data_IF_632953876568
#
_entry.id   IF_632953876568
#
_cell.length_a   1.000
_cell.length_b   1.000
_cell.length_c   1.000
_cell.angle_alpha   90.00
_cell.angle_beta   90.00
_cell.angle_gamma   90.00
#
_symmetry.space_group_name_H-M   'P 1'
#
loop_
_entity.id
_entity.type
_entity.pdbx_description
1 polymer ?
#
# COMPACT_ATOMS: atom_id res chain seq x y z
N UNK A 1 -5.25 -4.67 10.96
CA UNK A 1 -4.84 -3.20 11.78
C UNK A 1 -4.52 -2.29 10.80
N UNK A 2 -4.53 -1.12 10.61
CA UNK A 2 -3.78 -0.07 9.49
C UNK A 2 -2.25 -0.44 9.57
N UNK A 3 -1.99 -1.17 8.33
CA UNK A 3 -0.46 -1.52 8.63
C UNK A 3 0.17 0.53 7.64
N UNK A 4 0.00 0.65 8.50
CA UNK A 4 0.57 2.08 7.58
C UNK A 4 1.91 2.03 7.58
N UNK A 5 2.48 2.04 6.20
CA UNK A 5 3.85 1.96 5.77
C UNK A 5 4.69 3.03 6.18
N UNK A 6 3.76 4.74 6.02
CA UNK A 6 4.50 6.06 5.64
C UNK A 6 6.26 5.99 4.25
N UNK A 7 6.54 4.66 4.61
CA UNK A 7 7.14 4.11 2.96
C UNK A 7 7.44 2.60 3.38
N UNK A 8 7.41 1.82 2.25
CA UNK A 8 7.93 0.48 2.19
C UNK A 8 8.90 0.09 2.39
N UNK A 9 10.47 0.67 1.62
CA UNK A 9 11.29 0.78 2.05
C UNK A 9 11.65 1.76 1.27
N UNK A 10 12.85 2.65 2.26
CA UNK A 10 13.58 3.37 1.59
C UNK A 10 15.47 2.98 2.01
N UNK A 11 16.00 3.42 0.75
CA UNK A 11 17.58 3.07 0.61
C UNK A 11 18.24 3.62 1.66
N UNK A 12 18.55 3.02 2.12
CA UNK A 12 19.85 3.44 3.60
C UNK A 12 18.96 4.51 4.59
N UNK A 13 17.82 4.34 5.03
CA UNK A 13 16.68 4.95 5.33
C UNK A 13 17.20 6.33 5.38
N UNK A 14 17.19 6.71 4.35
CA UNK A 14 17.54 8.28 4.27
C UNK A 14 16.93 8.62 2.59
N UNK A 15 16.49 10.41 3.00
CA UNK A 15 16.32 10.67 2.06
C UNK A 15 16.22 12.56 1.79
N UNK A 16 16.11 13.35 0.73
CA UNK A 16 16.46 14.47 0.48
C UNK A 16 14.88 15.42 0.06
N UNK A 17 14.91 16.09 0.62
CA UNK A 17 13.80 17.31 0.85
C UNK A 17 14.54 18.86 0.58
N UNK A 18 14.38 19.63 -0.28
CA UNK A 18 14.54 20.68 -0.79
C UNK A 18 16.08 21.05 -0.29
N UNK A 19 17.00 20.04 -0.97
CA UNK A 19 18.04 19.56 -0.77
C UNK A 19 19.00 19.41 0.71
N UNK A 20 18.17 19.38 1.77
CA UNK A 20 18.06 18.65 2.94
C UNK A 20 18.13 17.13 3.46
N UNK A 21 19.12 16.41 3.72
CA UNK A 21 19.37 15.04 3.97
C UNK A 21 18.26 15.01 5.48
N UNK A 22 17.42 13.93 5.65
CA UNK A 22 16.40 13.51 6.52
C UNK A 22 17.19 11.67 6.85
N UNK A 23 17.94 11.63 8.17
CA UNK A 23 17.79 10.27 8.62
C UNK A 23 16.74 9.71 9.15
N UNK A 24 16.09 8.30 8.83
CA UNK A 24 15.68 7.16 9.18
C UNK A 24 15.47 6.87 10.36
N UNK A 25 14.57 6.18 11.02
CA UNK A 25 15.14 4.79 12.26
C UNK A 25 15.26 3.70 10.62
N UNK A 26 16.45 2.91 11.41
CA UNK A 26 17.23 1.90 10.25
C UNK A 26 16.66 0.56 11.27
N UNK A 27 15.64 -0.20 10.61
CA UNK A 27 14.56 -1.43 11.40
C UNK A 27 15.15 -2.50 10.27
N UNK A 28 15.81 -2.34 9.36
CA UNK A 28 16.16 -3.22 8.92
C UNK A 28 17.12 -3.38 7.90
N UNK A 29 18.46 -3.69 8.71
CA UNK A 29 19.87 -3.68 8.64
C UNK A 29 19.93 -2.32 7.94
N UNK A 30 20.33 -1.21 7.07
CA UNK A 30 20.62 -0.41 6.64
C UNK A 30 19.06 0.52 6.29
N UNK A 31 18.17 0.18 6.06
CA UNK A 31 17.00 0.81 4.98
C UNK A 31 15.88 0.94 6.59
N UNK A 32 14.94 2.04 6.32
CA UNK A 32 14.02 2.14 6.64
C UNK A 32 13.00 1.35 6.29
N UNK A 33 11.88 0.30 6.79
CA UNK A 33 11.17 -0.95 6.31
C UNK A 33 9.54 -0.42 6.93
N UNK A 34 8.63 0.42 6.42
CA UNK A 34 6.92 0.53 6.94
C UNK A 34 7.54 1.35 8.08
N UNK A 35 8.19 2.72 8.00
CA UNK A 35 8.19 3.83 8.71
C UNK A 35 8.87 3.46 10.31
N UNK A 36 9.82 2.53 10.07
CA UNK A 36 10.77 2.43 11.04
C UNK A 36 9.90 1.61 12.38
N UNK A 37 11.07 1.30 13.33
CA UNK A 37 11.17 0.04 14.59
C UNK A 37 9.38 0.23 15.41
N UNK A 38 8.68 1.77 15.27
CA UNK A 38 7.65 1.98 16.04
C UNK A 38 6.59 2.53 14.93
N UNK A 39 6.22 2.26 13.46
CA UNK A 39 5.62 2.78 13.08
C UNK A 39 4.40 2.73 12.91
N UNK A 40 2.99 3.19 12.27
CA UNK A 40 1.83 3.26 12.41
C UNK A 40 0.72 2.49 12.78
N UNK A 41 1.42 0.77 12.40
CA UNK A 41 0.89 -0.26 12.94
C UNK A 41 1.14 -0.88 13.93
N UNK A 42 2.23 -0.27 15.24
CA UNK A 42 1.85 -0.46 16.14
C UNK A 42 1.87 0.48 17.32
N UNK A 43 1.11 1.83 17.06
CA UNK A 43 0.43 3.08 17.45
C UNK A 43 -0.64 2.87 17.83
N UNK A 44 -1.45 3.13 18.76
CA UNK A 44 -2.97 3.21 19.06
C UNK A 44 -3.45 4.35 18.76
N UNK A 45 -4.78 4.16 17.76
CA UNK A 45 -5.23 5.36 17.03
C UNK A 45 -6.01 5.32 17.93
N UNK A 46 -6.95 6.98 17.92
CA UNK A 46 -8.22 7.68 18.28
C UNK A 46 -9.24 7.03 17.30
N UNK A 47 -10.49 6.53 17.95
CA UNK A 47 -11.15 5.89 17.33
C UNK A 47 -12.62 6.20 17.45
N UNK A 48 -13.67 6.25 16.40
CA UNK A 48 -14.65 6.71 16.39
C UNK A 48 -15.61 5.85 15.81
N UNK A 49 -16.66 5.36 15.56
CA UNK A 49 -17.57 4.32 15.06
C UNK A 49 -19.10 4.97 14.85
N UNK A 50 -19.69 4.88 14.07
CA UNK A 50 -21.03 5.67 13.32
C UNK A 50 -21.64 4.48 12.62
N UNK A 51 -23.01 4.44 13.24
CA UNK A 51 -23.92 3.87 11.08
C UNK A 51 -23.83 4.93 10.44
N UNK A 52 -24.05 4.78 9.30
CA UNK A 52 -24.26 5.67 7.98
C UNK A 52 -25.41 5.23 7.35
N UNK A 53 -26.29 5.69 6.40
CA UNK A 53 -26.85 4.79 5.70
C UNK A 53 -26.49 4.10 4.52
N UNK A 54 -25.53 4.23 4.38
CA UNK A 54 -24.76 3.19 3.37
C UNK A 54 -24.07 1.95 4.47
N UNK A 55 -23.92 2.28 5.28
CA UNK A 55 -23.32 1.08 6.14
C UNK A 55 -22.74 0.96 7.23
N UNK A 56 -21.71 1.25 7.92
CA UNK A 56 -21.06 0.88 9.33
C UNK A 56 -19.79 1.69 8.89
N UNK A 57 -19.31 2.81 9.72
CA UNK A 57 -18.07 3.82 9.60
C UNK A 57 -17.20 3.53 10.16
N UNK A 58 -16.17 3.80 10.40
CA UNK A 58 -15.19 3.48 11.63
C UNK A 58 -13.90 4.34 10.94
N UNK A 59 -13.76 5.72 12.25
CA UNK A 59 -12.94 7.01 12.08
C UNK A 59 -12.09 6.66 12.95
N UNK A 60 -10.76 6.46 12.27
CA UNK A 60 -9.07 6.18 13.20
C UNK A 60 -8.63 7.86 12.79
N UNK A 61 -7.99 8.03 13.50
CA UNK A 61 -7.32 9.60 13.61
C UNK A 61 -5.66 9.47 14.44
N UNK A 62 -4.89 9.63 13.99
CA UNK A 62 -3.36 9.71 14.69
C UNK A 62 -2.55 10.76 13.93
N UNK A 63 -1.63 11.67 15.24
CA UNK A 63 -0.84 12.49 14.89
C UNK A 63 0.63 11.76 15.40
N UNK A 64 1.49 12.33 14.19
CA UNK A 64 2.89 11.61 14.43
C UNK A 64 3.81 12.85 14.86
N UNK A 65 3.80 13.01 15.92
CA UNK A 65 4.78 14.40 15.91
C UNK A 65 6.31 14.72 14.95
N UNK A 66 6.62 15.68 15.15
CA UNK A 66 7.97 16.32 14.09
C UNK A 66 8.97 15.56 14.78
N UNK A 67 9.68 14.68 13.85
CA UNK A 67 10.81 14.02 14.48
C UNK A 67 10.46 12.45 14.29
N UNK A 68 9.33 11.99 14.37
CA UNK A 68 8.92 10.95 14.55
C UNK A 68 9.75 9.95 13.68
N UNK A 69 10.13 8.56 14.00
CA UNK A 69 11.23 8.09 13.15
C UNK A 69 11.91 8.61 12.15
N UNK A 70 12.15 9.77 12.48
CA UNK A 70 13.07 11.02 11.80
C UNK A 70 12.35 11.25 10.66
N UNK A 71 11.06 11.74 10.60
CA UNK A 71 10.35 12.29 9.46
C UNK A 71 9.88 13.72 9.99
N UNK A 72 10.17 14.95 8.93
CA UNK A 72 10.17 15.92 9.19
C UNK A 72 8.43 16.15 9.54
N UNK A 73 8.18 16.85 10.22
CA UNK A 73 6.90 18.06 10.34
C UNK A 73 5.86 16.89 10.76
N UNK A 74 5.16 17.58 11.86
CA UNK A 74 3.83 16.74 12.63
C UNK A 74 2.99 16.56 11.45
N UNK A 75 2.68 14.94 11.39
CA UNK A 75 1.83 14.50 10.32
C UNK A 75 0.15 13.97 11.17
N UNK A 76 -0.09 14.91 10.86
CA UNK A 76 -1.94 14.68 11.11
C UNK A 76 -2.88 13.33 10.00
N UNK A 77 -3.04 12.17 11.01
CA UNK A 77 -3.57 10.90 9.44
C UNK A 77 -5.07 10.56 10.07
N UNK A 78 -5.78 10.77 9.23
CA UNK A 78 -7.45 9.89 9.44
C UNK A 78 -7.00 9.07 8.42
N UNK A 79 -7.68 7.74 8.62
CA UNK A 79 -8.30 6.93 8.35
C UNK A 79 -9.73 5.56 8.29
N UNK A 80 -10.42 6.39 7.09
CA UNK A 80 -12.11 5.97 7.44
C UNK A 80 -12.30 4.65 6.70
N UNK A 81 -12.58 3.44 7.31
CA UNK A 81 -13.02 2.22 6.42
C UNK A 81 -14.80 2.52 6.56
N UNK A 82 -15.24 2.49 5.48
CA UNK A 82 -16.66 1.75 5.65
C UNK A 82 -17.07 0.90 4.73
N UNK A 83 -17.69 0.27 5.51
CA UNK A 83 -18.33 -1.68 5.36
C UNK A 83 -19.34 -1.02 4.38
N UNK A 84 -20.13 -1.16 3.35
CA UNK A 84 -21.28 -1.00 2.87
C UNK A 84 -21.99 -2.18 2.81
N UNK A 85 -23.50 -1.75 2.74
CA UNK A 85 -24.26 -2.68 2.60
C UNK A 85 -24.36 -3.56 1.33
N UNK A 86 -23.81 -3.34 0.34
CA UNK A 86 -22.70 -3.89 -0.98
C UNK A 86 -21.83 -4.86 -0.85
N UNK A 87 -21.25 -5.25 0.19
CA UNK A 87 -20.00 -5.96 0.52
C UNK A 87 -18.92 -5.36 0.20
N UNK A 88 -18.60 -3.73 0.26
CA UNK A 88 -17.87 -3.06 -0.05
C UNK A 88 -16.79 -2.52 1.38
N UNK A 89 -15.90 -3.11 1.18
CA UNK A 89 -14.70 -2.46 2.36
C UNK A 89 -13.99 -1.17 2.01
N UNK A 90 -14.34 0.30 1.73
CA UNK A 90 -13.82 1.16 1.03
C UNK A 90 -12.71 1.96 2.84
N UNK A 91 -11.99 2.37 2.22
CA UNK A 91 -10.78 2.84 3.11
C UNK A 91 -9.91 4.14 2.38
N UNK A 92 -10.62 5.13 3.01
CA UNK A 92 -9.99 6.58 2.51
C UNK A 92 -9.17 6.87 3.68
N UNK A 93 -7.72 7.32 3.19
CA UNK A 93 -6.88 7.90 4.21
C UNK A 93 -6.52 9.03 3.55
N UNK A 94 -6.47 9.95 4.50
CA UNK A 94 -6.10 11.57 4.28
C UNK A 94 -4.98 12.53 5.44
N UNK A 95 -3.82 13.06 4.69
CA UNK A 95 -3.02 13.07 5.89
C UNK A 95 -2.91 15.01 5.92
N UNK A 96 -2.32 15.24 6.41
CA UNK A 96 -1.84 17.25 6.52
C UNK A 96 -0.63 16.91 7.08
N UNK A 97 0.77 18.20 6.94
CA UNK A 97 1.68 17.81 7.56
C UNK A 97 2.08 19.98 8.07
N UNK A 98 2.69 20.04 8.79
CA UNK A 98 3.22 21.04 9.84
C UNK A 98 4.44 21.19 8.77
N UNK A 99 5.41 20.53 8.47
CA UNK A 99 6.75 21.04 7.57
C UNK A 99 6.61 20.03 6.14
N UNK A 100 7.37 20.08 5.24
CA UNK A 100 7.30 19.58 4.41
C UNK A 100 8.17 17.95 4.81
N UNK A 101 7.47 16.82 4.35
CA UNK A 101 7.26 15.38 4.54
C UNK A 101 6.94 14.37 3.25
N UNK A 102 7.51 13.01 3.83
CA UNK A 102 7.13 12.07 2.48
C UNK A 102 6.12 11.17 3.05
N UNK A 103 5.34 11.03 2.35
CA UNK A 103 4.28 9.83 3.05
C UNK A 103 3.71 9.37 1.56
N UNK A 104 3.95 7.81 2.03
CA UNK A 104 3.24 6.81 1.46
C UNK A 104 2.60 5.60 2.35
N UNK A 105 1.16 5.80 2.32
CA UNK A 105 0.62 5.09 3.27
C UNK A 105 -0.88 4.07 2.48
N UNK A 106 -0.67 2.50 3.30
CA UNK A 106 -1.13 1.56 2.98
C UNK A 106 -2.32 0.90 3.91
N UNK A 107 -2.63 -0.43 3.91
CA UNK A 107 -3.46 -1.40 4.33
C UNK A 107 -2.65 -2.97 3.70
N UNK A 108 -1.77 -3.11 4.97
CA UNK A 108 -1.33 -4.46 4.71
C UNK A 108 -2.09 -5.66 4.95
N UNK A 109 -3.52 -5.75 4.50
CA UNK A 109 -4.07 -6.98 4.79
C UNK A 109 -3.93 -8.35 3.91
N UNK A 110 -3.70 -9.54 4.54
CA UNK A 110 -3.38 -10.43 3.87
C UNK A 110 -4.80 -11.41 3.56
N UNK A 111 -4.98 -11.61 2.52
CA UNK A 111 -6.15 -12.30 1.83
C UNK A 111 -6.04 -13.56 1.81
N UNK A 112 -6.78 -14.57 2.17
CA UNK A 112 -7.20 -16.05 1.92
C UNK A 112 -8.48 -16.30 1.69
N UNK A 113 -8.97 -16.36 0.20
CA UNK A 113 -10.67 -16.86 0.00
C UNK A 113 -11.00 -18.25 0.34
N UNK A 114 -10.07 -19.26 0.18
CA UNK A 114 -10.11 -20.28 0.93
C UNK A 114 -10.50 -20.30 2.45
N UNK A 115 -10.43 -19.48 3.12
CA UNK A 115 -10.33 -19.18 4.81
C UNK A 115 -9.85 -20.13 5.51
N UNK A 116 -10.46 -20.39 6.72
CA UNK A 116 -9.72 -21.35 7.66
C UNK A 116 -9.47 -23.01 7.28
N UNK A 117 -9.97 -23.07 6.10
CA UNK A 117 -9.79 -24.12 5.33
C UNK A 117 -8.66 -24.69 4.49
N UNK A 118 -8.06 -23.70 4.47
CA UNK A 118 -7.06 -23.23 3.22
C UNK A 118 -5.10 -22.83 3.91
N UNK A 119 -4.16 -23.37 3.74
CA UNK A 119 -3.34 -22.80 4.44
C UNK A 119 -2.42 -21.90 3.14
N UNK A 120 -2.68 -21.90 2.14
CA UNK A 120 -2.04 -20.90 1.01
C UNK A 120 -2.84 -20.71 -0.29
N UNK A 121 -2.19 -19.83 -0.68
CA UNK A 121 -2.89 -19.13 -1.71
C UNK A 121 -2.69 -19.38 -3.64
N UNK A 122 -1.47 -20.83 -4.00
CA UNK A 122 -1.23 -21.49 -4.76
C UNK A 122 -2.26 -21.88 -5.44
N UNK A 123 -3.55 -21.50 -5.18
CA UNK A 123 -4.87 -22.18 -5.57
C UNK A 123 -6.08 -20.73 -6.21
N UNK A 124 -5.55 -19.48 -5.45
CA UNK A 124 -6.06 -18.45 -6.00
C UNK A 124 -5.77 -18.18 -7.43
N UNK A 125 -6.91 -17.69 -8.23
CA UNK A 125 -6.52 -17.15 -9.73
C UNK A 125 -6.38 -15.53 -9.24
N UNK A 126 -5.18 -14.95 -9.24
CA UNK A 126 -4.95 -13.73 -9.43
C UNK A 126 -4.84 -13.15 -10.73
N UNK A 127 -5.38 -11.58 -10.62
CA UNK A 127 -5.04 -10.71 -11.84
C UNK A 127 -4.73 -9.51 -11.06
N UNK A 128 -3.69 -8.62 -12.36
CA UNK A 128 -3.55 -7.50 -11.71
C UNK A 128 -3.33 -6.36 -12.97
N UNK A 129 -4.46 -5.43 -12.99
CA UNK A 129 -4.27 -4.45 -14.33
C UNK A 129 -2.89 -3.69 -14.13
N UNK A 130 -1.82 -4.19 -14.48
CA UNK A 130 -0.55 -3.59 -14.54
C UNK A 130 0.04 -3.79 -15.48
N UNK A 131 1.02 -2.73 -16.30
CA UNK A 131 1.80 -3.01 -17.56
C UNK A 131 3.03 -3.14 -17.30
N UNK A 132 3.66 -2.90 -15.80
CA UNK A 132 4.77 -2.96 -15.48
C UNK A 132 5.18 -3.40 -14.23
N UNK A 133 6.44 -3.79 -13.91
CA UNK A 133 6.94 -4.09 -12.44
C UNK A 133 8.24 -3.29 -12.34
N UNK A 134 8.19 -3.49 -10.82
CA UNK A 134 9.73 -2.22 -10.72
C UNK A 134 10.96 -3.45 -10.12
N UNK A 135 11.80 -3.14 -10.58
CA UNK A 135 13.06 -3.68 -10.87
C UNK A 135 13.84 -3.63 -9.56
N UNK A 136 13.50 -5.05 -8.17
CA UNK A 136 14.57 -4.55 -7.43
C UNK A 136 16.03 -4.85 -7.01
N UNK A 137 16.86 -4.63 -6.48
CA UNK A 137 18.49 -5.04 -6.04
C UNK A 137 18.00 -6.25 -4.74
N UNK A 138 19.29 -6.84 -4.58
CA UNK A 138 19.44 -7.62 -4.11
C UNK A 138 19.14 -8.03 -2.38
N UNK A 139 18.91 -6.56 -2.13
CA UNK A 139 18.35 -6.00 -0.67
C UNK A 139 16.92 -5.80 -1.20
N UNK A 140 15.95 -5.96 -2.34
CA UNK A 140 14.54 -5.60 -2.33
C UNK A 140 13.57 -4.59 -2.55
N UNK A 141 15.08 -3.50 -2.39
CA UNK A 141 14.95 -1.91 -3.19
C UNK A 141 14.82 -1.86 -4.34
N UNK A 142 14.24 -1.00 -4.91
CA UNK A 142 13.80 -0.47 -6.06
C UNK A 142 15.09 -0.05 -6.81
N UNK A 143 15.50 0.25 -8.03
CA UNK A 143 16.71 0.19 -8.91
C UNK A 143 15.84 1.76 -9.23
N UNK A 144 14.80 1.98 -9.50
CA UNK A 144 14.17 2.86 -10.35
C UNK A 144 13.94 2.45 -11.56
N UNK A 145 14.42 0.97 -12.31
CA UNK A 145 13.93 0.24 -13.79
C UNK A 145 12.59 -0.11 -13.12
N UNK A 146 11.98 -0.17 -14.41
CA UNK A 146 10.26 -0.53 -14.50
C UNK A 146 10.48 -0.94 -15.66
N UNK A 147 9.90 -2.17 -15.59
CA UNK A 147 10.21 -3.80 -16.94
C UNK A 147 8.53 -3.90 -17.14
N UNK A 148 8.15 -3.92 -18.33
CA UNK A 148 6.99 -4.48 -18.73
C UNK A 148 6.98 -6.01 -18.58
N UNK A 149 5.53 -6.52 -17.69
CA UNK A 149 5.13 -7.45 -17.06
C UNK A 149 4.88 -8.80 -17.93
N UNK A 150 4.48 -7.98 -19.36
CA UNK A 150 4.61 -9.12 -20.76
C UNK A 150 5.11 -9.71 -21.19
N UNK A 151 4.85 -11.12 -21.06
CA UNK A 151 5.93 -12.54 -21.63
C UNK A 151 6.66 -12.38 -20.37
N UNK A 152 6.88 -12.26 -19.40
CA UNK A 152 7.40 -12.23 -18.01
C UNK A 152 6.63 -13.41 -17.18
N UNK A 153 6.83 -14.24 -16.84
CA UNK A 153 5.95 -14.86 -15.24
C UNK A 153 5.67 -13.87 -14.31
N UNK A 154 5.85 -12.48 -14.32
CA UNK A 154 4.97 -11.65 -13.64
C UNK A 154 3.72 -10.98 -14.28
N UNK A 155 3.40 -11.51 -16.00
CA UNK A 155 2.43 -11.17 -16.35
C UNK A 155 0.95 -11.54 -15.91
N UNK A 156 0.56 -11.21 -14.86
CA UNK A 156 -0.54 -11.43 -14.40
C UNK A 156 -2.26 -10.21 -14.96
N UNK A 157 -1.84 -9.99 -16.35
CA UNK A 157 -2.94 -8.73 -16.57
C UNK A 157 -4.18 -9.72 -17.07
N UNK A 158 -3.97 -10.96 -17.00
CA UNK A 158 -4.97 -12.06 -17.23
C UNK A 158 -5.15 -13.01 -16.08
N UNK A 159 -6.57 -13.34 -15.25
CA UNK A 159 -6.39 -13.97 -14.16
C UNK A 159 -5.59 -15.56 -14.60
N UNK A 160 -5.23 -15.97 -13.58
CA UNK A 160 -3.75 -17.16 -13.19
C UNK A 160 -3.55 -17.81 -11.86
N UNK A 161 -3.27 -18.47 -11.89
CA UNK A 161 -2.67 -19.00 -10.37
C UNK A 161 -1.33 -18.36 -10.06
N UNK A 162 -0.75 -18.52 -8.85
CA UNK A 162 0.54 -18.52 -8.36
C UNK A 162 1.49 -19.18 -9.41
N UNK A 163 2.77 -18.92 -9.87
CA UNK A 163 3.71 -19.60 -9.87
C UNK A 163 5.38 -19.43 -9.31
N UNK A 164 5.12 -18.92 -8.33
CA UNK A 164 6.01 -18.45 -7.49
C UNK A 164 5.65 -17.33 -6.31
N UNK A 165 5.77 -17.20 -5.03
CA UNK A 165 6.06 -16.49 -4.39
C UNK A 165 5.84 -14.85 -4.76
N UNK A 166 5.50 -14.07 -4.52
CA UNK A 166 5.50 -12.50 -4.77
C UNK A 166 6.13 -12.00 -3.50
N UNK A 167 7.16 -11.41 -3.99
CA UNK A 167 7.49 -10.15 -3.41
C UNK A 167 7.45 -8.82 -4.87
N UNK A 168 6.44 -8.36 -5.16
CA UNK A 168 6.85 -7.53 -6.51
C UNK A 168 5.96 -6.31 -6.16
N UNK A 169 6.53 -5.42 -6.66
CA UNK A 169 5.42 -3.87 -6.93
C UNK A 169 5.65 -3.45 -8.20
N UNK A 170 4.23 -3.59 -8.56
CA UNK A 170 3.21 -3.62 -9.93
C UNK A 170 2.79 -2.08 -9.86
N UNK A 171 3.67 -1.68 -11.10
CA UNK A 171 2.88 -0.34 -11.58
C UNK A 171 1.62 -0.36 -12.74
N UNK A 172 0.75 0.01 -12.13
CA UNK A 172 -0.74 -0.29 -12.69
C UNK A 172 -1.02 0.50 -13.80
N UNK A 173 -1.48 -0.38 -14.65
CA UNK A 173 -1.83 0.49 -16.27
C UNK A 173 -2.47 1.87 -16.15
N UNK A 174 -3.52 2.28 -15.37
CA UNK A 174 -3.92 3.44 -15.16
C UNK A 174 -2.96 4.53 -14.07
N UNK A 175 -1.89 4.66 -14.38
CA UNK A 175 -1.11 5.51 -13.70
C UNK A 175 -1.71 7.09 -13.05
N UNK A 176 -2.90 7.31 -13.04
CA UNK A 176 -3.57 8.37 -12.64
C UNK A 176 -3.60 8.39 -11.15
N UNK A 177 -3.31 9.10 -10.27
CA UNK A 177 -3.27 9.75 -9.16
C UNK A 177 -4.82 10.17 -8.98
N UNK A 178 -5.84 9.84 -8.36
CA UNK A 178 -6.62 10.33 -7.72
C UNK A 178 -8.27 10.28 -8.81
N UNK A 179 -7.58 9.06 -9.76
CA UNK A 179 -9.19 8.48 -10.38
C UNK A 179 -9.30 6.81 -9.28
N UNK A 180 -10.62 7.18 -9.01
CA UNK A 180 -11.08 5.56 -8.68
C UNK A 180 -10.55 4.36 -10.31
N UNK A 181 -9.64 3.22 -9.88
CA UNK A 181 -9.51 2.56 -10.96
C UNK A 181 -9.89 1.06 -10.55
N UNK A 182 -10.02 0.00 -10.90
CA UNK A 182 -9.61 -1.07 -10.64
C UNK A 182 -8.56 -1.74 -11.35
N UNK A 183 -7.77 -2.32 -10.10
CA UNK A 183 -6.12 -2.55 -9.98
C UNK A 183 -5.72 -4.15 -10.06
N UNK A 184 -6.51 -5.01 -8.94
CA UNK A 184 -6.27 -6.22 -9.15
C UNK A 184 -7.81 -6.92 -9.07
N UNK A 185 -7.75 -8.41 -8.69
CA UNK A 185 -9.25 -9.43 -8.22
C UNK A 185 -8.14 -11.16 -8.18
N UNK A 186 -8.63 -11.26 -7.08
CA UNK A 186 -8.18 -12.67 -6.67
C UNK A 186 -9.29 -13.35 -6.27
N UNK A 187 -9.43 -14.46 -6.73
CA UNK A 187 -10.70 -15.31 -6.99
C UNK A 187 -10.11 -17.20 -6.77
N UNK A 188 -10.95 -17.64 -5.44
CA UNK A 188 -10.80 -18.71 -5.36
C UNK A 188 -12.16 -20.31 -5.44
N UNK A 189 -11.73 -20.71 -6.27
CA UNK A 189 -12.77 -21.57 -6.73
C UNK A 189 -13.28 -22.44 -5.70
N UNK A 190 -12.60 -23.46 -4.82
CA UNK A 190 -12.90 -24.03 -4.19
C UNK A 190 -14.44 -23.56 -2.95
N UNK A 191 -13.86 -22.15 -2.61
CA UNK A 191 -14.84 -21.17 -1.77
C UNK A 191 -16.16 -20.64 -2.35
N UNK A 192 -15.47 -20.58 -3.85
CA UNK A 192 -16.62 -19.35 -4.59
C UNK A 192 -16.20 -18.08 -4.67
N UNK A 193 -15.63 -17.75 -3.21
CA UNK A 193 -15.24 -16.04 -2.95
C UNK A 193 -14.85 -15.73 -3.89
N UNK A 194 -14.77 -14.24 -4.05
CA UNK A 194 -13.69 -13.05 -5.09
C UNK A 194 -13.66 -12.18 -4.07
N UNK A 195 -12.37 -11.54 -4.85
CA UNK A 195 -11.80 -9.64 -4.25
C UNK A 195 -11.72 -9.13 -4.95
N UNK A 196 -11.82 -7.69 -5.47
CA UNK A 196 -11.48 -7.26 -6.27
C UNK A 196 -10.96 -5.55 -5.30
N UNK A 197 -10.18 -5.15 -6.13
CA UNK A 197 -9.60 -3.70 -5.53
C UNK A 197 -9.23 -2.71 -6.58
N UNK A 198 -9.99 -2.06 -6.40
CA UNK A 198 -10.04 -0.35 -7.01
C UNK A 198 -9.56 0.47 -6.15
N UNK A 199 -8.66 1.14 -6.67
CA UNK A 199 -7.46 2.05 -5.98
C UNK A 199 -7.44 3.77 -6.61
N UNK A 200 -7.06 4.64 -5.66
CA UNK A 200 -6.44 5.79 -6.99
C UNK A 200 -5.02 5.91 -6.45
N UNK A 201 -4.33 4.73 -6.21
CA UNK A 201 -2.81 4.65 -6.09
C UNK A 201 -2.30 4.26 -7.41
N UNK A 202 -1.13 4.54 -7.35
CA UNK A 202 -0.25 3.93 -8.60
C UNK A 202 0.24 2.96 -8.76
N UNK A 203 0.50 2.24 -7.87
CA UNK A 203 1.38 1.01 -7.74
C UNK A 203 0.24 0.38 -6.86
N UNK A 204 0.39 -1.39 -7.04
CA UNK A 204 0.06 -2.72 -5.94
C UNK A 204 1.44 -3.10 -5.87
N UNK A 205 1.58 -3.54 -4.89
CA UNK A 205 2.49 -4.77 -4.14
C UNK A 205 1.77 -5.93 -3.90
N UNK A 206 2.60 -7.17 -4.88
CA UNK A 206 1.96 -8.34 -4.41
C UNK A 206 2.80 -8.83 -3.21
N UNK A 207 2.85 -9.16 -2.11
CA UNK A 207 3.52 -10.11 -1.72
C UNK A 207 2.90 -11.51 -0.64
N UNK A 208 3.06 -12.42 -1.04
CA UNK A 208 2.95 -13.94 -0.24
C UNK A 208 3.45 -14.29 1.01
N UNK A 209 3.17 -14.50 1.74
CA UNK A 209 3.69 -14.73 2.97
C UNK A 209 2.22 -14.81 4.11
N UNK A 210 2.36 -15.93 5.12
CA UNK A 210 1.39 -16.70 6.04
C UNK A 210 0.44 -16.86 5.90
N UNK A 211 0.77 -17.60 4.40
CA UNK A 211 -0.67 -18.56 3.78
C UNK A 211 -1.49 -17.83 3.27
N UNK A 212 -1.36 -16.14 2.88
CA UNK A 212 -2.28 -15.56 2.52
C UNK A 212 -1.33 -14.33 1.10
N UNK A 213 -2.26 -13.34 0.40
CA UNK A 213 -1.36 -12.77 -0.45
C UNK A 213 -2.07 -11.02 -0.10
N UNK A 214 -1.23 -10.27 0.35
CA UNK A 214 -1.03 -8.99 0.69
C UNK A 214 -1.12 -8.20 -0.75
N UNK A 215 -2.09 -7.53 -1.13
CA UNK A 215 -2.23 -7.00 -2.34
C UNK A 215 -2.23 -4.90 -2.19
N UNK A 216 -1.20 -4.59 -1.77
CA UNK A 216 -1.16 -2.96 -1.27
C UNK A 216 -0.89 -1.94 -2.12
N UNK A 217 -1.65 -1.16 -1.78
CA UNK A 217 -2.03 -0.41 -2.70
C UNK A 217 -1.49 1.14 -2.68
N UNK A 218 -0.65 1.53 -2.99
CA UNK A 218 0.54 2.80 -2.76
C UNK A 218 1.34 3.07 -3.58
N UNK A 219 2.01 4.09 -3.45
CA UNK A 219 3.14 4.72 -4.13
C UNK A 219 4.23 3.65 -4.34
N UNK A 220 5.08 4.17 -5.73
CA UNK A 220 6.58 3.22 -5.44
C UNK A 220 7.03 3.58 -3.72
N UNK A 221 7.78 2.46 -3.50
CA UNK A 221 8.97 2.02 -2.51
C UNK A 221 9.66 3.04 -2.74
N UNK A 222 10.87 3.09 -2.03
CA UNK A 222 11.62 4.40 -2.71
C UNK A 222 11.78 5.16 -3.24
N UNK A 223 10.42 5.95 -3.37
CA UNK A 223 10.03 7.17 -4.62
C UNK A 223 10.50 8.12 -4.15
N UNK A 224 10.77 8.99 -2.89
CA UNK A 224 11.61 9.58 -2.56
C UNK A 224 13.12 9.80 -3.01
N UNK A 225 13.34 8.76 -3.59
CA UNK A 225 15.11 8.48 -3.71
C UNK A 225 15.24 8.17 -5.22
N UNK A 226 14.08 8.71 -5.55
CA UNK A 226 13.91 7.94 -7.31
C UNK A 226 12.84 9.12 -8.22
N UNK A 227 13.70 10.27 -8.62
CA UNK A 227 13.16 11.41 -9.63
C UNK A 227 12.14 10.79 -10.70
N UNK A 228 12.05 9.72 -11.08
CA UNK A 228 11.33 9.08 -12.18
C UNK A 228 10.24 8.76 -11.39
N UNK A 229 9.89 8.20 -10.40
CA UNK A 229 8.65 8.01 -9.48
C UNK A 229 7.90 8.96 -9.62
N UNK A 230 6.39 8.88 -9.24
CA UNK A 230 5.54 9.98 -8.54
C UNK A 230 6.20 10.38 -7.21
N UNK A 231 6.18 11.21 -7.11
CA UNK A 231 6.50 11.94 -5.64
C UNK A 231 5.62 11.66 -4.77
N UNK A 232 6.31 11.05 -3.27
CA UNK A 232 5.47 10.86 -2.61
C UNK A 232 5.52 12.06 -1.28
N UNK A 233 5.95 13.24 -1.73
CA UNK A 233 6.26 14.54 -1.10
C UNK A 233 4.79 15.17 -0.83
N UNK A 234 4.45 15.63 0.48
CA UNK A 234 3.41 16.42 1.18
C UNK A 234 4.02 17.37 1.61
N UNK A 235 3.52 18.79 1.13
CA UNK A 235 3.53 20.21 1.96
C UNK A 235 2.98 20.59 2.66
N UNK A 236 2.80 21.43 3.55
CA UNK A 236 1.95 22.68 4.13
C UNK A 236 1.05 23.17 3.23
N UNK A 237 -0.34 23.05 3.70
CA UNK A 237 -1.90 23.70 3.16
C UNK A 237 -2.15 22.24 1.92
N UNK A 238 -1.39 21.42 1.42
CA UNK A 238 -1.62 20.09 1.00
C UNK A 238 -2.59 19.41 1.82
N UNK A 239 -3.31 18.20 1.23
CA UNK A 239 -4.25 17.29 1.28
C UNK A 239 -3.78 15.93 0.83
N UNK A 240 -3.06 15.13 1.39
CA UNK A 240 -3.21 14.09 1.27
C UNK A 240 -4.24 13.10 1.11
N UNK A 241 -4.63 12.84 -0.16
CA UNK A 241 -6.08 11.47 -0.23
C UNK A 241 -5.89 10.76 -1.02
N UNK A 242 -5.93 9.40 -0.45
CA UNK A 242 -5.73 8.23 -1.19
C UNK A 242 -7.34 7.21 -1.20
N UNK A 243 -7.62 6.53 -1.79
CA UNK A 243 -8.73 5.99 -1.73
C UNK A 243 -8.65 3.93 -1.59
N UNK A 244 -9.08 2.83 -1.64
CA UNK A 244 -8.64 1.48 -1.47
C UNK A 244 -9.53 1.04 -1.59
N UNK A 245 -10.86 0.19 -2.44
CA UNK A 245 -12.36 -0.27 -2.54
C UNK A 245 -11.57 -1.85 -2.52
N UNK A 246 -12.23 -2.61 -1.36
CA UNK A 246 -12.07 -3.67 -1.29
C UNK A 246 -13.93 -4.32 -1.47
N UNK A 247 -14.25 -4.97 -3.13
CA UNK A 247 -15.05 -5.19 -3.13
C UNK A 247 -15.55 -7.00 -3.12
N UNK A 248 -15.66 -7.55 -2.06
CA UNK A 248 -16.15 -9.19 -1.50
C UNK A 248 -17.65 -9.48 -2.48
N UNK A 249 -17.35 -10.89 -3.23
CA UNK A 249 -18.35 -11.60 -3.70
C UNK A 249 -18.04 -13.18 -3.36
#
# INVERSE_FOLDING_TARGET
MPGGALCRADRRGQFSIDGRDYDLDRNEGANCLHGGGVGFDKTVWAAKAQETRVGAKLTLNHVSPDGDMGFPGELSVQAVYELTRGNELRLDISATTTAPTVVNLTNHTYWNLGGLNSRHVRDHELQILADGVLVTDGSLLPTGEVLPVAGTDLDYRQPRTLTADLDHTFVLTEKKRGALAPAARLTHAGSGRSLQIDTTEPCLTAYTGWGGLALETQHAPDAPNHANFLPALLRPGVVLKTTTVFKLG
#
